data_IF_876600774714
#
_entry.id   IF_876600774714
#
_cell.length_a   1.000
_cell.length_b   1.000
_cell.length_c   1.000
_cell.angle_alpha   90.00
_cell.angle_beta   90.00
_cell.angle_gamma   90.00
#
_symmetry.space_group_name_H-M   'P 1'
#
loop_
_entity.id
_entity.type
_entity.pdbx_description
1 polymer ?
#
# COMPACT_ATOMS: atom_id res chain seq x y z
N UNK A 1 1.03 -1.64 31.02
CA UNK A 1 0.58 -0.69 32.52
C UNK A 1 1.62 0.24 31.72
N UNK A 2 0.55 1.42 31.33
CA UNK A 2 1.34 2.70 32.24
C UNK A 2 0.77 3.78 30.83
N UNK A 3 -0.50 4.32 31.06
CA UNK A 3 -1.25 5.32 30.73
C UNK A 3 -1.07 6.60 30.71
N UNK A 4 -0.04 6.99 30.02
CA UNK A 4 -0.17 8.55 29.80
C UNK A 4 -1.62 9.29 29.55
N UNK A 5 -1.96 10.13 30.64
CA UNK A 5 -3.06 10.84 30.73
C UNK A 5 -2.97 12.28 30.36
N UNK A 6 -3.52 12.76 29.06
CA UNK A 6 -3.14 14.07 28.93
C UNK A 6 -4.35 14.50 29.31
N UNK A 7 -4.28 16.10 30.06
CA UNK A 7 -5.83 16.56 31.10
C UNK A 7 -6.64 17.29 29.71
N UNK A 8 -8.01 16.96 30.44
CA UNK A 8 -9.12 16.96 29.50
C UNK A 8 -9.25 18.79 29.73
N UNK A 9 -9.02 19.51 28.19
CA UNK A 9 -9.76 20.58 28.64
C UNK A 9 -11.16 21.69 27.11
N UNK A 10 -12.19 21.23 27.47
CA UNK A 10 -12.98 21.64 27.24
C UNK A 10 -12.78 23.23 26.80
N UNK A 11 -13.14 23.83 25.58
CA UNK A 11 -14.34 24.88 25.62
C UNK A 11 -13.99 25.35 23.94
N UNK A 12 -15.12 25.12 23.29
CA UNK A 12 -15.23 25.90 22.06
C UNK A 12 -17.01 25.82 21.46
N UNK A 13 -17.38 26.91 22.18
CA UNK A 13 -19.12 27.21 22.12
C UNK A 13 -19.63 26.89 20.55
N UNK A 14 -20.30 26.41 20.23
CA UNK A 14 -21.55 26.37 19.48
C UNK A 14 -21.81 27.78 18.74
N UNK A 15 -21.61 28.39 17.78
CA UNK A 15 -22.72 29.68 17.02
C UNK A 15 -22.98 28.82 16.12
N UNK A 16 -24.12 28.85 16.11
CA UNK A 16 -25.12 28.97 14.55
C UNK A 16 -25.27 29.87 13.78
N UNK A 17 -24.43 29.68 12.66
CA UNK A 17 -24.88 31.02 11.60
C UNK A 17 -25.93 31.09 11.08
N UNK A 18 -26.88 31.92 11.33
CA UNK A 18 -28.06 32.07 11.11
C UNK A 18 -28.47 31.97 9.29
N UNK A 19 -29.42 31.50 8.98
CA UNK A 19 -29.78 31.13 7.60
C UNK A 19 -29.49 32.08 6.67
N UNK A 20 -29.35 33.30 6.65
CA UNK A 20 -28.97 33.91 5.98
C UNK A 20 -28.53 34.29 4.55
N UNK A 21 -27.35 33.64 4.22
CA UNK A 21 -26.32 33.23 3.48
C UNK A 21 -26.13 32.00 2.70
N UNK A 22 -26.96 30.69 2.36
CA UNK A 22 -27.57 29.92 1.78
C UNK A 22 -27.84 30.42 0.25
N UNK A 23 -26.91 30.52 -0.55
CA UNK A 23 -26.97 30.84 -2.02
C UNK A 23 -26.97 29.80 -2.68
N UNK A 24 -28.78 29.68 -3.27
CA UNK A 24 -28.99 28.14 -3.83
C UNK A 24 -27.98 27.80 -5.24
N UNK A 25 -27.19 27.04 -5.29
CA UNK A 25 -26.39 27.14 -6.25
C UNK A 25 -26.82 26.38 -7.47
N UNK A 26 -28.43 26.14 -7.80
CA UNK A 26 -29.22 26.06 -8.50
C UNK A 26 -30.17 27.13 -9.26
N UNK A 27 -29.95 27.96 -8.33
CA UNK A 27 -30.47 29.51 -9.06
C UNK A 27 -29.41 30.50 -9.94
N UNK A 28 -27.87 30.52 -9.18
CA UNK A 28 -27.43 31.08 -9.68
C UNK A 28 -26.77 29.81 -11.09
N UNK A 29 -27.18 29.05 -11.27
CA UNK A 29 -26.98 28.16 -12.51
C UNK A 29 -27.93 27.95 -13.58
N UNK A 30 -29.72 28.58 -13.12
CA UNK A 30 -30.13 29.40 -14.03
C UNK A 30 -29.93 30.24 -14.24
N UNK A 31 -29.72 31.46 -13.52
CA UNK A 31 -29.39 32.77 -14.41
C UNK A 31 -28.10 32.97 -15.87
N UNK A 32 -26.96 32.29 -15.27
CA UNK A 32 -25.86 31.62 -16.36
C UNK A 32 -26.42 31.15 -17.58
N UNK A 33 -27.75 30.26 -17.64
CA UNK A 33 -28.31 29.81 -18.58
C UNK A 33 -29.13 30.94 -19.63
N UNK A 34 -29.74 31.66 -18.63
CA UNK A 34 -30.63 32.85 -19.46
C UNK A 34 -29.79 34.14 -19.89
N UNK A 35 -28.23 34.15 -19.22
CA UNK A 35 -27.33 35.02 -19.84
C UNK A 35 -26.56 34.49 -21.08
N UNK A 36 -26.56 32.93 -21.55
CA UNK A 36 -25.79 32.38 -22.77
C UNK A 36 -24.75 32.65 -22.68
N UNK A 37 -23.95 32.52 -21.23
CA UNK A 37 -22.74 32.12 -20.63
C UNK A 37 -22.19 30.26 -21.29
N UNK A 38 -21.27 29.70 -22.01
CA UNK A 38 -20.84 28.86 -22.10
C UNK A 38 -20.83 27.88 -20.59
N UNK A 39 -21.36 26.71 -20.63
CA UNK A 39 -21.08 26.17 -19.20
C UNK A 39 -19.94 25.00 -19.39
N UNK A 40 -18.58 25.80 -19.53
CA UNK A 40 -17.37 25.02 -20.17
C UNK A 40 -16.77 24.08 -18.32
N UNK A 41 -17.01 23.00 -18.08
CA UNK A 41 -16.84 22.13 -17.17
C UNK A 41 -15.23 21.94 -17.86
N UNK A 42 -14.14 23.12 -17.37
CA UNK A 42 -13.05 22.50 -16.89
C UNK A 42 -12.89 22.05 -15.97
N UNK A 43 -12.18 20.71 -16.39
CA UNK A 43 -11.97 19.68 -14.32
C UNK A 43 -10.35 21.16 -15.19
N UNK A 44 -10.49 21.51 -13.95
CA UNK A 44 -9.11 22.25 -13.20
C UNK A 44 -8.38 21.28 -13.40
N UNK A 45 -7.11 22.01 -14.15
CA UNK A 45 -5.56 21.31 -13.79
C UNK A 45 -5.03 20.79 -12.56
N UNK A 46 -4.06 19.69 -12.44
CA UNK A 46 -3.96 19.49 -10.97
C UNK A 46 -3.41 20.44 -10.61
N UNK A 47 -2.79 21.45 -10.85
CA UNK A 47 -2.46 22.47 -10.24
C UNK A 47 -3.24 23.84 -9.73
N UNK A 48 -4.15 23.61 -10.07
CA UNK A 48 -5.45 24.84 -9.68
C UNK A 48 -6.05 24.17 -8.64
N UNK A 49 -6.05 22.98 -8.04
CA UNK A 49 -6.61 22.42 -6.80
C UNK A 49 -5.98 23.62 -5.36
N UNK A 50 -6.49 24.57 -5.39
CA UNK A 50 -6.39 25.26 -3.93
C UNK A 50 -6.90 24.47 -2.88
N UNK A 51 -6.36 24.21 -1.55
CA UNK A 51 -7.06 23.82 -0.61
C UNK A 51 -7.87 24.76 -0.02
N UNK A 52 -9.26 23.79 0.39
CA UNK A 52 -10.44 25.08 0.90
C UNK A 52 -10.14 25.64 2.37
N UNK A 53 -10.23 27.18 2.30
CA UNK A 53 -9.71 27.54 3.32
C UNK A 53 -10.34 27.09 4.69
N UNK A 54 -11.95 26.80 4.42
CA UNK A 54 -12.17 26.03 5.76
C UNK A 54 -11.65 24.68 6.41
N UNK A 55 -10.55 24.25 5.62
CA UNK A 55 -9.75 22.81 6.22
C UNK A 55 -8.76 23.65 6.85
N UNK A 56 -8.39 24.86 7.31
CA UNK A 56 -7.56 25.55 8.16
C UNK A 56 -7.49 25.61 9.35
N UNK A 57 -9.66 25.69 9.44
CA UNK A 57 -10.14 25.31 10.82
C UNK A 57 -10.08 24.08 11.46
N UNK A 58 -9.05 22.95 10.77
CA UNK A 58 -9.04 21.56 11.50
C UNK A 58 -7.44 21.42 11.53
N UNK A 59 -7.05 21.15 12.69
CA UNK A 59 -5.53 20.78 12.68
C UNK A 59 -5.71 19.45 12.44
N UNK A 60 -5.02 18.90 11.15
CA UNK A 60 -4.66 17.74 10.73
C UNK A 60 -3.73 17.38 11.80
N UNK A 61 -3.70 16.67 12.43
CA UNK A 61 -2.29 15.34 13.01
C UNK A 61 -1.99 14.54 12.29
N UNK A 62 -0.97 14.74 11.27
CA UNK A 62 -0.31 14.07 10.68
C UNK A 62 0.16 13.49 11.95
N UNK A 63 0.23 11.85 12.08
CA UNK A 63 1.41 11.53 13.31
C UNK A 63 1.97 10.96 11.86
N UNK A 64 3.16 11.77 12.42
CA UNK A 64 4.45 10.85 11.67
C UNK A 64 4.48 9.81 12.92
N UNK A 65 4.92 9.03 12.48
CA UNK A 65 5.37 7.82 13.57
C UNK A 65 6.38 8.10 13.95
N UNK A 66 6.36 8.54 15.20
CA UNK A 66 7.71 8.40 16.05
C UNK A 66 8.11 6.73 16.51
N UNK A 67 8.86 6.41 15.36
CA UNK A 67 9.46 5.02 15.84
C UNK A 67 10.10 5.55 16.35
N UNK A 68 10.01 4.66 18.21
CA UNK A 68 10.96 4.90 18.93
C UNK A 68 12.43 4.96 18.69
N UNK A 69 13.24 5.75 18.94
CA UNK A 69 14.52 5.22 18.58
C UNK A 69 14.88 4.32 19.96
N UNK A 70 15.60 3.14 19.96
CA UNK A 70 15.75 2.27 20.74
C UNK A 70 17.12 3.10 21.20
N UNK A 71 17.38 3.33 22.02
CA UNK A 71 18.68 4.39 22.83
C UNK A 71 19.71 3.26 22.40
N UNK A 72 20.85 4.48 21.69
CA UNK A 72 22.15 3.19 21.60
C UNK A 72 22.66 2.77 22.88
N UNK A 73 22.83 1.20 22.61
CA UNK A 73 23.99 0.84 23.31
C UNK A 73 25.15 1.11 22.72
N UNK A 74 26.45 1.24 23.54
CA UNK A 74 27.53 1.47 23.70
C UNK A 74 28.34 0.31 22.74
N UNK A 75 28.73 0.76 21.76
CA UNK A 75 30.05 0.27 21.25
C UNK A 75 29.64 0.55 19.73
N UNK A 76 30.88 1.92 19.45
CA UNK A 76 30.99 2.48 18.38
C UNK A 76 31.93 2.10 17.04
N UNK A 77 30.77 1.27 16.28
CA UNK A 77 31.07 1.48 15.01
C UNK A 77 30.06 2.70 14.45
N UNK A 78 30.52 3.68 14.40
CA UNK A 78 29.61 4.70 13.44
C UNK A 78 29.47 4.19 11.83
N UNK A 79 28.33 3.29 11.63
CA UNK A 79 27.67 2.96 10.29
C UNK A 79 27.86 4.53 9.44
N UNK A 80 27.88 4.80 8.39
CA UNK A 80 28.28 5.88 7.52
C UNK A 80 26.95 6.33 7.14
N UNK A 81 26.36 7.09 7.22
CA UNK A 81 24.82 7.49 7.33
C UNK A 81 24.99 7.99 5.44
N UNK A 82 24.26 7.41 4.34
CA UNK A 82 23.95 7.56 3.15
C UNK A 82 22.77 8.63 3.03
N UNK A 83 23.23 9.65 2.32
CA UNK A 83 22.67 10.48 2.21
C UNK A 83 21.92 10.05 0.13
N UNK A 84 20.49 10.34 0.20
CA UNK A 84 19.73 9.91 -0.94
C UNK A 84 20.27 10.20 -2.06
N UNK A 85 21.25 11.57 -2.21
CA UNK A 85 21.68 11.94 -3.13
C UNK A 85 22.74 10.89 -3.77
N UNK A 86 23.42 10.05 -2.91
CA UNK A 86 24.55 9.24 -3.17
C UNK A 86 24.07 7.97 -3.63
N UNK A 87 22.54 7.61 -3.31
CA UNK A 87 22.19 6.05 -3.37
C UNK A 87 21.09 6.23 -4.90
N UNK A 88 21.97 5.40 -5.62
CA UNK A 88 21.14 5.28 -6.89
C UNK A 88 20.92 3.55 -6.52
N UNK A 89 19.02 4.17 -6.56
CA UNK A 89 18.24 2.25 -6.79
C UNK A 89 18.76 1.75 -7.75
N UNK A 90 19.50 -0.12 -7.44
CA UNK A 90 19.46 -0.72 -8.38
C UNK A 90 18.18 -1.12 -9.14
N UNK A 91 18.56 -1.75 -10.06
CA UNK A 91 17.20 -2.63 -10.71
C UNK A 91 17.09 -3.87 -11.37
N UNK A 92 18.52 -4.83 -10.43
CA UNK A 92 18.55 -5.55 -10.62
C UNK A 92 19.61 -6.33 -9.55
N UNK A 93 19.95 -7.26 -9.09
CA UNK A 93 21.29 -7.83 -8.26
C UNK A 93 22.70 -7.88 -8.98
N UNK A 94 22.43 -8.26 -10.36
CA UNK A 94 23.90 -7.42 -10.82
C UNK A 94 24.56 -6.44 -10.30
N UNK A 95 23.40 -5.19 -10.96
CA UNK A 95 23.78 -3.79 -10.46
C UNK A 95 23.77 -3.46 -9.25
N UNK A 96 23.19 -4.14 -8.01
CA UNK A 96 23.42 -3.83 -6.95
C UNK A 96 24.42 -4.44 -6.01
N UNK A 97 25.17 -5.09 -6.93
CA UNK A 97 26.50 -6.04 -6.61
C UNK A 97 28.13 -4.61 -7.28
N UNK A 98 27.81 -3.88 -7.81
CA UNK A 98 28.16 -2.87 -8.33
C UNK A 98 28.64 -1.65 -7.84
N UNK A 99 27.45 -1.20 -6.88
CA UNK A 99 27.41 0.08 -6.55
C UNK A 99 28.09 0.08 -4.85
N UNK A 100 28.89 1.10 -4.45
CA UNK A 100 29.28 1.09 -2.96
C UNK A 100 28.28 0.47 -2.07
N UNK A 101 27.21 0.94 -1.95
CA UNK A 101 26.10 0.05 -0.79
C UNK A 101 25.87 -1.06 -1.00
N UNK A 102 26.55 -1.80 -1.84
CA UNK A 102 26.54 -3.47 -1.97
C UNK A 102 26.10 -4.42 -0.81
N UNK A 103 26.96 -3.83 0.34
CA UNK A 103 26.97 -4.80 1.68
C UNK A 103 25.29 -5.02 2.49
N UNK A 104 25.11 -3.20 2.55
CA UNK A 104 23.26 -2.38 2.62
C UNK A 104 22.58 -3.42 2.11
N UNK A 105 22.75 -3.12 0.45
CA UNK A 105 21.42 -4.32 0.15
C UNK A 105 21.70 -5.72 0.32
N UNK A 106 22.69 -6.30 0.28
CA UNK A 106 23.44 -7.76 0.78
C UNK A 106 22.78 -8.16 2.39
N UNK A 107 22.33 -7.57 3.39
CA UNK A 107 22.08 -7.46 4.63
C UNK A 107 20.59 -7.42 4.29
N UNK A 108 20.11 -6.60 3.43
CA UNK A 108 18.43 -6.57 3.23
C UNK A 108 17.78 -7.64 2.77
N UNK A 109 18.47 -7.72 1.39
CA UNK A 109 18.25 -8.92 0.88
C UNK A 109 17.91 -10.54 1.70
N UNK A 110 19.25 -10.45 2.48
CA UNK A 110 19.22 -12.05 3.56
C UNK A 110 18.03 -11.30 4.65
N UNK A 111 18.09 -10.46 4.94
CA UNK A 111 16.97 -10.03 6.06
C UNK A 111 15.07 -10.78 5.25
N UNK A 112 15.21 -10.46 4.17
CA UNK A 112 14.06 -10.53 3.24
C UNK A 112 14.00 -12.27 2.74
N UNK A 113 14.76 -12.69 2.54
CA UNK A 113 15.13 -14.45 2.26
C UNK A 113 14.65 -14.83 3.92
N UNK A 114 15.32 -14.79 4.57
CA UNK A 114 15.46 -15.29 6.36
C UNK A 114 13.87 -14.97 6.43
N UNK A 115 12.91 -14.21 6.28
CA UNK A 115 11.43 -13.87 6.32
C UNK A 115 10.46 -14.32 5.68
N UNK A 116 11.49 -14.85 4.35
CA UNK A 116 10.25 -15.96 3.47
C UNK A 116 10.31 -17.24 3.63
N UNK A 117 11.66 -17.77 4.36
CA UNK A 117 11.86 -18.93 5.04
C UNK A 117 11.40 -19.07 6.12
N UNK A 118 11.46 -18.29 7.03
CA UNK A 118 10.32 -18.18 8.26
C UNK A 118 9.15 -18.49 8.21
N UNK A 119 8.10 -17.95 7.30
CA UNK A 119 7.08 -17.97 6.72
C UNK A 119 6.45 -18.86 6.10
N UNK A 120 7.69 -19.93 5.93
CA UNK A 120 7.16 -21.17 4.84
C UNK A 120 6.69 -20.55 3.56
N UNK A 121 7.00 -19.65 3.01
CA UNK A 121 6.91 -19.13 1.57
C UNK A 121 7.53 -19.62 0.44
N UNK A 122 8.60 -20.13 1.19
CA UNK A 122 9.41 -21.43 -0.48
C UNK A 122 9.41 -22.78 0.75
N UNK A 123 8.93 -23.67 -0.22
CA UNK A 123 8.95 -24.93 0.17
C UNK A 123 10.61 -25.48 -0.90
N UNK A 124 11.25 -26.64 -0.55
CA UNK A 124 11.71 -26.72 -1.52
C UNK A 124 11.72 -27.99 -2.06
N UNK A 125 11.59 -28.93 -3.22
CA UNK A 125 10.46 -29.67 -3.84
C UNK A 125 12.19 -30.51 -4.98
N UNK A 126 12.12 -31.63 -5.29
CA UNK A 126 12.82 -32.03 -6.16
C UNK A 126 12.00 -31.58 -7.40
N UNK A 127 12.72 -31.46 -8.52
CA UNK A 127 12.92 -31.26 -9.91
C UNK A 127 11.84 -32.13 -10.57
N UNK A 128 12.43 -33.93 -10.18
CA UNK A 128 11.65 -34.49 -10.71
C UNK A 128 10.27 -34.66 -10.24
N UNK A 129 9.99 -34.36 -9.39
CA UNK A 129 8.12 -33.81 -8.46
C UNK A 129 7.41 -33.14 -8.84
N UNK A 130 8.07 -32.18 -10.37
CA UNK A 130 7.31 -31.31 -10.78
C UNK A 130 6.66 -31.55 -11.85
N UNK A 131 5.02 -31.37 -11.59
CA UNK A 131 3.76 -31.96 -12.86
C UNK A 131 4.55 -31.72 -13.96
N UNK A 132 4.26 -32.12 -15.40
CA UNK A 132 4.05 -32.10 -16.26
C UNK A 132 3.43 -31.35 -16.61
N UNK A 133 3.81 -29.78 -17.68
CA UNK A 133 3.13 -28.38 -18.07
C UNK A 133 3.43 -27.50 -16.72
N UNK A 134 4.07 -27.56 -15.74
CA UNK A 134 4.47 -26.62 -14.65
C UNK A 134 5.34 -25.57 -15.11
N UNK A 135 4.87 -24.17 -15.05
CA UNK A 135 5.93 -23.14 -15.81
C UNK A 135 6.64 -22.86 -14.27
N UNK A 136 8.15 -22.75 -14.88
CA UNK A 136 9.04 -22.73 -13.88
C UNK A 136 9.13 -20.68 -13.98
N UNK A 137 8.55 -20.03 -12.93
CA UNK A 137 8.82 -18.40 -12.92
C UNK A 137 10.23 -17.99 -12.59
N UNK A 138 10.32 -16.86 -13.03
CA UNK A 138 11.32 -15.85 -12.58
C UNK A 138 10.75 -15.29 -11.42
N UNK A 139 11.85 -14.94 -10.56
CA UNK A 139 11.50 -13.35 -9.75
C UNK A 139 12.48 -12.86 -9.93
N UNK A 140 12.45 -11.07 -9.14
CA UNK A 140 13.81 -10.64 -9.42
C UNK A 140 13.83 -9.56 -7.58
N UNK A 141 14.76 -8.91 -7.68
CA UNK A 141 14.56 -7.85 -6.74
C UNK A 141 14.16 -6.35 -6.69
N UNK A 142 13.65 -5.81 -6.21
CA UNK A 142 12.96 -4.13 -6.24
C UNK A 142 13.41 -3.60 -4.57
N UNK A 143 14.53 -2.85 -5.36
CA UNK A 143 14.92 -2.26 -3.96
C UNK A 143 14.89 -0.99 -3.81
N UNK A 144 14.64 -0.53 -2.84
CA UNK A 144 13.94 0.86 -2.89
C UNK A 144 14.83 1.25 -0.89
N UNK A 145 15.43 2.70 -1.25
CA UNK A 145 15.85 2.59 0.20
C UNK A 145 14.83 3.94 0.60
N UNK A 146 14.59 4.05 2.08
CA UNK A 146 13.69 4.83 2.31
C UNK A 146 14.53 5.44 3.35
N UNK A 147 13.75 6.75 3.19
CA UNK A 147 14.80 8.05 3.86
C UNK A 147 13.79 8.66 4.92
N UNK A 148 14.84 9.73 5.49
CA UNK A 148 14.04 10.38 6.16
C UNK A 148 13.65 11.49 5.97
N UNK A 149 13.03 12.40 7.16
CA UNK A 149 12.81 14.06 6.71
C UNK A 149 13.73 15.02 5.99
N UNK A 150 14.81 14.33 7.10
CA UNK A 150 16.38 15.24 6.21
C UNK A 150 16.80 14.35 4.68
N UNK A 151 16.27 13.50 4.36
CA UNK A 151 16.96 12.72 3.32
C UNK A 151 18.06 11.77 3.02
N UNK A 152 18.28 11.41 4.50
CA UNK A 152 19.01 10.70 4.91
C UNK A 152 18.36 9.19 4.68
N UNK A 153 19.31 7.98 4.59
CA UNK A 153 18.70 6.63 4.25
C UNK A 153 18.54 6.11 5.60
N UNK A 154 17.71 5.61 5.71
CA UNK A 154 17.23 5.00 7.37
C UNK A 154 16.89 3.80 7.34
N UNK A 155 16.50 3.18 6.43
CA UNK A 155 16.38 1.56 6.00
C UNK A 155 16.38 1.16 4.66
N UNK A 156 17.58 0.31 4.36
CA UNK A 156 17.45 -0.64 2.82
C UNK A 156 16.29 -1.24 2.98
N UNK A 157 15.57 -1.47 1.94
CA UNK A 157 14.74 -2.16 1.63
C UNK A 157 14.64 -2.60 0.36
N UNK A 158 15.09 -4.60 0.76
CA UNK A 158 15.06 -5.25 -0.96
C UNK A 158 13.93 -5.81 -0.64
N UNK A 159 13.00 -6.29 -1.70
CA UNK A 159 11.87 -6.79 -2.06
C UNK A 159 12.25 -8.12 -2.69
N UNK A 160 12.12 -9.32 -2.48
CA UNK A 160 11.98 -10.33 -3.35
C UNK A 160 10.65 -10.22 -4.30
N UNK A 161 10.30 -10.34 -5.60
CA UNK A 161 8.99 -10.20 -6.22
C UNK A 161 8.71 -11.30 -7.28
N UNK A 162 8.01 -11.94 -7.88
CA UNK A 162 7.41 -12.77 -9.01
C UNK A 162 7.21 -11.79 -9.72
N UNK A 163 7.28 -12.80 -11.14
CA UNK A 163 7.26 -12.11 -12.20
C UNK A 163 5.84 -12.66 -12.68
N UNK A 164 5.04 -11.97 -12.81
CA UNK A 164 3.73 -11.62 -13.18
C UNK A 164 3.34 -11.90 -14.35
N UNK A 165 4.41 -11.11 -15.05
CA UNK A 165 4.36 -10.15 -16.15
C UNK A 165 4.76 -11.64 -17.23
N UNK A 166 5.16 -12.86 -16.87
CA UNK A 166 6.00 -14.03 -17.20
C UNK A 166 4.57 -15.43 -16.98
N UNK A 167 3.87 -14.89 -16.14
CA UNK A 167 2.43 -16.01 -16.20
C UNK A 167 1.53 -16.31 -17.02
N UNK A 168 0.76 -17.34 -17.06
CA UNK A 168 -0.03 -17.37 -18.10
C UNK A 168 -1.40 -17.72 -17.65
N UNK A 169 -2.33 -16.97 -17.84
CA UNK A 169 -3.44 -16.98 -17.75
C UNK A 169 -4.20 -18.44 -17.96
N UNK A 170 -5.16 -18.73 -16.97
CA UNK A 170 -6.06 -20.44 -16.97
C UNK A 170 -4.83 -21.38 -16.95
N UNK A 171 -3.29 -21.59 -16.47
CA UNK A 171 -2.08 -22.46 -16.42
C UNK A 171 -2.09 -21.47 -14.87
N UNK A 172 -1.09 -20.33 -14.92
CA UNK A 172 -0.47 -19.82 -13.61
C UNK A 172 -1.71 -19.47 -12.86
N UNK A 173 -2.75 -18.74 -13.46
CA UNK A 173 -3.55 -18.11 -12.48
C UNK A 173 -4.90 -18.17 -13.40
N UNK A 174 -6.17 -18.09 -12.44
CA UNK A 174 -7.31 -17.84 -13.13
C UNK A 174 -7.85 -16.27 -12.60
N UNK A 175 -7.90 -16.16 -11.46
CA UNK A 175 -8.89 -15.05 -10.95
C UNK A 175 -7.47 -14.56 -10.53
N UNK A 176 -7.79 -13.05 -10.95
CA UNK A 176 -6.61 -11.57 -10.48
C UNK A 176 -7.27 -10.84 -10.04
N UNK A 177 -8.44 -10.75 -10.06
CA UNK A 177 -9.26 -9.33 -9.50
C UNK A 177 -9.68 -9.62 -8.16
N UNK A 178 -9.00 -8.16 -7.52
CA UNK A 178 -9.35 -7.92 -5.94
C UNK A 178 -10.01 -6.58 -5.85
N UNK A 179 -11.36 -6.56 -5.23
CA UNK A 179 -11.66 -5.13 -5.17
C UNK A 179 -10.93 -4.09 -4.39
N UNK A 180 -11.58 -2.70 -4.20
CA UNK A 180 -11.22 -1.86 -3.94
C UNK A 180 -12.44 -0.75 -2.99
N UNK A 181 -11.62 -0.75 -1.73
CA UNK A 181 -12.87 0.22 -1.57
C UNK A 181 -12.76 2.16 -2.50
N UNK A 182 -14.20 2.35 -3.12
CA UNK A 182 -14.05 3.65 -3.70
C UNK A 182 -13.85 4.54 -2.93
N UNK A 183 -13.10 5.71 -3.37
CA UNK A 183 -12.73 6.92 -2.80
C UNK A 183 -14.30 7.62 -2.19
N UNK A 184 -15.28 7.22 -2.98
CA UNK A 184 -16.57 7.48 -2.54
C UNK A 184 -16.99 7.01 -1.13
N UNK A 185 -16.74 5.56 -1.25
CA UNK A 185 -16.98 4.67 0.01
C UNK A 185 -16.25 5.20 1.68
N UNK A 186 -14.98 5.53 1.16
CA UNK A 186 -14.66 6.02 1.92
C UNK A 186 -14.85 7.54 2.42
N UNK A 187 -15.12 8.19 1.61
CA UNK A 187 -16.03 9.25 2.73
C UNK A 187 -17.13 9.32 2.97
N UNK A 188 -17.89 8.64 2.74
CA UNK A 188 -19.15 7.97 3.07
C UNK A 188 -18.76 7.65 4.59
N UNK A 189 -17.92 7.01 4.55
CA UNK A 189 -17.69 5.98 5.84
C UNK A 189 -17.10 7.32 7.27
N UNK A 190 -16.10 8.10 6.41
CA UNK A 190 -15.89 8.99 7.35
C UNK A 190 -17.15 10.31 7.85
N UNK A 191 -18.32 10.25 6.42
CA UNK A 191 -18.87 11.01 6.97
C UNK A 191 -20.01 10.09 8.09
N UNK A 192 -20.03 9.44 8.07
CA UNK A 192 -20.65 8.69 8.76
C UNK A 192 -19.99 8.18 10.48
N UNK A 193 -18.99 8.30 11.25
CA UNK A 193 -18.46 8.16 11.46
C UNK A 193 -18.22 9.26 12.46
N UNK A 194 -17.91 10.56 11.27
CA UNK A 194 -18.24 11.97 12.59
C UNK A 194 -19.65 12.35 12.30
N UNK A 195 -20.35 11.88 11.88
CA UNK A 195 -22.37 12.04 12.25
C UNK A 195 -22.67 11.36 13.87
N UNK A 196 -22.24 9.91 14.06
CA UNK A 196 -22.02 8.99 14.77
C UNK A 196 -21.10 9.20 16.22
N UNK A 197 -20.17 9.86 16.10
CA UNK A 197 -19.19 10.02 17.08
C UNK A 197 -18.31 8.81 16.83
N UNK A 198 -17.87 7.92 15.90
CA UNK A 198 -17.34 7.01 16.19
C UNK A 198 -15.58 7.45 15.99
N UNK A 199 -14.78 6.85 16.47
CA UNK A 199 -13.58 6.55 16.39
C UNK A 199 -12.71 6.13 15.23
N UNK A 200 -12.04 6.49 14.59
CA UNK A 200 -11.42 6.33 13.44
C UNK A 200 -9.55 5.96 13.48
N UNK A 201 -9.58 4.45 12.95
CA UNK A 201 -8.53 3.57 13.27
C UNK A 201 -8.05 3.64 12.04
N UNK A 202 -6.17 3.90 12.10
CA UNK A 202 -5.54 4.00 10.68
C UNK A 202 -5.18 2.40 10.89
N UNK A 203 -4.95 0.92 10.12
CA UNK A 203 -3.98 -0.23 10.71
C UNK A 203 -3.56 -0.48 8.92
N UNK A 204 -2.18 -0.71 9.11
CA UNK A 204 -1.08 -1.34 7.83
C UNK A 204 -0.75 -3.19 8.03
N UNK A 205 -1.23 -3.94 7.56
CA UNK A 205 -0.92 -4.99 7.16
C UNK A 205 0.17 -5.75 6.77
N UNK A 206 1.28 -5.40 7.91
CA UNK A 206 3.22 -5.77 7.67
C UNK A 206 2.72 -7.08 6.70
N UNK A 207 3.56 -7.35 6.14
CA UNK A 207 3.70 -8.08 4.71
C UNK A 207 2.53 -9.11 4.25
N UNK A 208 1.48 -8.46 3.77
CA UNK A 208 0.02 -8.71 3.76
C UNK A 208 0.05 -9.85 2.66
N UNK A 209 0.26 -9.70 1.67
CA UNK A 209 0.39 -11.11 0.67
C UNK A 209 1.18 -12.24 0.81
N UNK A 210 2.28 -12.29 1.44
CA UNK A 210 2.87 -13.33 2.30
C UNK A 210 2.31 -13.93 3.59
N UNK A 211 0.98 -13.43 3.54
CA UNK A 211 0.36 -14.02 4.69
C UNK A 211 -1.08 -15.14 4.07
N UNK A 212 -1.30 -14.85 2.38
CA UNK A 212 -2.30 -15.24 1.87
C UNK A 212 -1.25 -16.28 0.76
N UNK A 213 -2.41 -17.64 1.03
CA UNK A 213 -2.09 -18.99 0.46
C UNK A 213 -2.29 -18.74 -1.02
N UNK A 214 -1.23 -19.01 -2.09
CA UNK A 214 -1.57 -19.29 -3.50
C UNK A 214 -2.54 -20.49 -3.21
N UNK A 215 -3.37 -20.70 -3.90
CA UNK A 215 -4.65 -21.94 -4.68
C UNK A 215 -3.63 -21.85 -5.92
N UNK A 216 -3.24 -21.65 -7.20
CA UNK A 216 -2.13 -22.38 -7.52
C UNK A 216 -1.03 -21.95 -7.25
N UNK A 217 0.27 -23.26 -7.03
CA UNK A 217 1.55 -22.79 -6.12
C UNK A 217 1.89 -22.85 -7.22
N UNK A 218 2.79 -21.76 -7.25
CA UNK A 218 4.11 -21.32 -8.32
C UNK A 218 5.65 -22.18 -8.37
N UNK A 219 6.11 -22.33 -8.93
CA UNK A 219 7.77 -22.97 -8.74
C UNK A 219 9.04 -21.26 -9.22
N UNK A 220 9.67 -21.74 -8.62
CA UNK A 220 10.73 -20.39 -9.34
C UNK A 220 11.89 -21.59 -8.87
N UNK A 221 12.88 -21.08 -9.69
CA UNK A 221 14.18 -22.47 -9.90
C UNK A 221 15.17 -21.69 -9.06
N UNK A 222 15.21 -20.21 -8.19
CA UNK A 222 16.71 -20.13 -7.30
C UNK A 222 15.88 -18.46 -6.79
N UNK A 223 16.57 -17.94 -6.23
CA UNK A 223 16.67 -16.71 -5.82
C UNK A 223 17.85 -16.28 -5.90
N UNK A 224 17.61 -15.07 -6.94
CA UNK A 224 18.99 -14.30 -7.58
C UNK A 224 19.80 -13.76 -6.54
N UNK A 225 21.15 -13.90 -6.68
CA UNK A 225 22.20 -13.82 -5.47
C UNK A 225 22.05 -14.54 -4.18
N UNK A 226 21.30 -15.55 -4.16
CA UNK A 226 21.54 -16.84 -3.27
C UNK A 226 21.72 -18.11 -3.92
N UNK A 227 22.91 -19.17 -3.41
CA UNK A 227 23.28 -20.51 -3.97
C UNK A 227 21.92 -21.25 -3.72
N UNK A 228 21.89 -22.05 -4.50
CA UNK A 228 20.81 -23.68 -4.21
C UNK A 228 21.17 -24.28 -4.95
N UNK A 229 20.87 -26.05 -4.25
CA UNK A 229 21.44 -26.96 -4.88
C UNK A 229 21.00 -27.42 -6.35
N UNK A 230 21.29 -28.13 -7.32
CA UNK A 230 21.26 -28.38 -8.44
C UNK A 230 20.00 -29.85 -8.14
N UNK A 231 19.37 -29.77 -9.11
CA UNK A 231 17.97 -30.58 -9.28
C UNK A 231 17.12 -30.28 -7.98
N UNK A 232 17.07 -29.48 -7.71
CA UNK A 232 16.20 -28.70 -6.66
C UNK A 232 15.16 -27.47 -7.03
N UNK A 233 14.15 -27.16 -7.03
CA UNK A 233 13.41 -25.96 -7.30
C UNK A 233 12.64 -25.35 -5.72
N UNK A 234 12.33 -24.21 -6.00
CA UNK A 234 11.33 -23.62 -4.98
C UNK A 234 9.43 -23.61 -4.93
N UNK A 235 9.24 -24.23 -5.24
CA UNK A 235 7.65 -24.10 -4.49
C UNK A 235 6.99 -23.05 -3.66
N UNK A 236 6.53 -22.35 -4.62
CA UNK A 236 6.00 -21.02 -3.89
C UNK A 236 4.63 -21.18 -3.25
N UNK A 237 4.03 -21.14 -1.68
CA UNK A 237 2.90 -21.33 -1.42
C UNK A 237 1.91 -20.36 -0.72
N UNK A 238 2.90 -19.34 -0.92
CA UNK A 238 2.15 -18.11 -0.43
C UNK A 238 2.16 -16.94 -1.50
N UNK A 239 1.35 -15.93 -1.38
CA UNK A 239 1.54 -15.03 -2.32
C UNK A 239 2.40 -13.59 -2.36
N UNK A 240 3.12 -13.84 -4.03
CA UNK A 240 4.33 -12.84 -3.82
C UNK A 240 4.07 -11.89 -4.08
N UNK A 241 4.26 -10.50 -3.84
CA UNK A 241 4.77 -9.15 -5.15
C UNK A 241 4.92 -9.64 -6.28
N UNK A 242 3.76 -9.32 -7.35
CA UNK A 242 4.27 -8.99 -8.93
C UNK A 242 4.05 -10.07 -9.12
N UNK A 243 2.84 -11.19 -9.10
CA UNK A 243 2.47 -12.23 -9.23
C UNK A 243 0.30 -11.78 -9.34
N UNK A 244 0.11 -12.14 -11.12
CA UNK A 244 -1.11 -11.41 -10.85
C UNK A 244 -1.96 -11.91 -10.23
N UNK A 245 -2.18 -13.40 -9.33
CA UNK A 245 -3.59 -14.10 -8.43
C UNK A 245 -3.27 -12.82 -7.11
N UNK A 246 -2.02 -12.56 -6.63
CA UNK A 246 -1.81 -12.33 -5.47
C UNK A 246 -2.90 -11.06 -4.65
N UNK A 247 -3.05 -10.09 -4.92
CA UNK A 247 -4.08 -9.29 -4.57
C UNK A 247 -5.37 -10.20 -4.51
N UNK A 248 -6.04 -10.87 -5.16
CA UNK A 248 -7.36 -11.76 -5.00
C UNK A 248 -7.12 -12.48 -4.28
N UNK A 249 -5.98 -13.77 -3.98
CA UNK A 249 -5.55 -14.52 -2.48
C UNK A 249 -5.54 -13.77 -1.39
N UNK A 250 -4.84 -12.71 -1.43
CA UNK A 250 -5.32 -11.88 0.01
C UNK A 250 -6.15 -11.31 0.35
N UNK A 251 -7.16 -10.78 -1.14
CA UNK A 251 -8.66 -10.13 -0.36
C UNK A 251 -8.91 -11.26 0.10
N UNK A 252 -9.49 -12.56 -0.35
CA UNK A 252 -10.21 -14.10 -0.08
C UNK A 252 -9.32 -14.19 1.59
N UNK A 253 -8.36 -14.53 1.87
CA UNK A 253 -7.73 -14.19 3.17
C UNK A 253 -8.47 -13.12 4.14
N UNK A 254 -8.37 -12.28 3.50
CA UNK A 254 -8.95 -10.95 4.24
C UNK A 254 -10.79 -11.30 4.84
N UNK A 255 -11.25 -11.49 4.07
CA UNK A 255 -12.57 -11.82 4.20
C UNK A 255 -12.99 -13.07 4.48
N UNK A 256 -12.26 -13.98 4.51
CA UNK A 256 -12.65 -15.13 5.80
C UNK A 256 -12.21 -14.60 6.69
N UNK A 257 -11.02 -14.16 7.02
CA UNK A 257 -10.66 -13.39 8.77
C UNK A 257 -11.88 -12.44 8.52
N UNK A 258 -12.34 -11.47 8.19
CA UNK A 258 -13.20 -10.71 8.91
C UNK A 258 -14.79 -11.39 8.92
N UNK A 259 -15.19 -12.16 8.28
CA UNK A 259 -16.33 -13.22 8.49
C UNK A 259 -16.31 -13.73 8.96
N UNK A 260 -15.04 -14.42 9.75
CA UNK A 260 -15.16 -15.10 11.14
C UNK A 260 -15.00 -14.55 12.05
N UNK A 261 -14.73 -13.13 12.03
CA UNK A 261 -14.94 -12.15 13.48
C UNK A 261 -16.14 -11.56 12.86
N UNK A 262 -17.12 -12.06 12.72
CA UNK A 262 -18.94 -11.70 12.46
C UNK A 262 -18.73 -10.12 11.63
N UNK A 263 -17.93 -10.13 10.75
CA UNK A 263 -18.28 -8.80 9.82
C UNK A 263 -19.02 -9.50 8.46
N UNK A 264 -19.79 -8.68 7.70
CA UNK A 264 -20.28 -8.83 7.04
C UNK A 264 -19.94 -7.82 5.63
N UNK A 265 -19.92 -8.33 4.42
CA UNK A 265 -19.41 -7.13 3.74
C UNK A 265 -21.13 -6.88 2.66
N UNK A 266 -20.60 -5.55 2.27
CA UNK A 266 -21.67 -4.84 1.80
C UNK A 266 -21.79 -5.64 0.23
N UNK A 267 -23.22 -5.43 -0.39
CA UNK A 267 -23.64 -6.38 -2.02
C UNK A 267 -22.94 -5.24 -2.89
N UNK A 268 -23.23 -3.91 -2.24
CA UNK A 268 -22.81 -2.76 -2.83
C UNK A 268 -21.53 -2.43 -3.59
N UNK A 269 -20.27 -2.76 -2.28
CA UNK A 269 -19.34 -2.21 -2.20
C UNK A 269 -18.35 -3.49 -1.33
N UNK A 270 -17.83 -4.62 -2.13
CA UNK A 270 -17.51 -5.63 -1.35
C UNK A 270 -16.24 -5.87 -0.18
N UNK A 271 -15.78 -4.70 -0.32
CA UNK A 271 -14.66 -4.37 0.47
C UNK A 271 -14.90 -3.64 1.05
N UNK A 272 -16.27 -3.06 1.94
CA UNK A 272 -16.81 -2.06 2.99
C UNK A 272 -17.32 -3.25 3.34
N UNK A 273 -16.84 -3.82 5.41
CA UNK A 273 -17.40 -4.67 5.75
C UNK A 273 -18.12 -4.25 6.99
N UNK A 274 -19.37 -4.25 7.74
CA UNK A 274 -20.23 -3.60 8.61
C UNK A 274 -20.41 -4.82 9.64
N UNK A 275 -20.12 -4.36 10.44
CA UNK A 275 -20.64 -5.40 12.19
C UNK A 275 -21.08 -3.96 12.65
N UNK A 276 -22.70 -4.62 13.35
CA UNK A 276 -23.05 -4.04 14.73
C UNK A 276 -23.66 -5.09 15.35
N UNK A 277 -23.10 -5.01 16.91
CA UNK A 277 -22.88 -5.97 17.99
C UNK A 277 -22.96 -4.82 19.23
N UNK A 278 -23.87 -5.31 20.28
CA UNK A 278 -23.71 -4.61 21.70
C UNK A 278 -23.98 -3.09 21.36
N UNK A 279 -24.83 -2.39 20.42
CA UNK A 279 -24.99 -1.43 19.73
C UNK A 279 -23.85 -0.43 19.23
N UNK A 280 -22.75 -1.12 19.13
CA UNK A 280 -21.45 -0.55 18.82
C UNK A 280 -21.78 -1.19 17.13
N UNK A 281 -21.13 0.18 16.39
CA UNK A 281 -21.21 -0.01 14.74
C UNK A 281 -19.71 -0.15 14.74
N UNK A 282 -18.94 -1.21 13.80
CA UNK A 282 -17.82 -1.04 13.07
C UNK A 282 -18.17 -0.97 11.48
N UNK A 283 -16.97 -0.06 10.88
CA UNK A 283 -16.96 0.01 9.24
C UNK A 283 -15.82 -0.38 9.26
N UNK A 284 -15.36 -1.22 8.06
CA UNK A 284 -14.37 -1.61 7.77
C UNK A 284 -14.03 -1.20 6.33
N UNK A 285 -13.11 -0.31 5.63
CA UNK A 285 -13.15 -0.21 4.27
C UNK A 285 -11.93 -0.44 3.61
N UNK A 286 -12.12 -1.73 3.24
CA UNK A 286 -10.62 -2.25 2.52
C UNK A 286 -10.23 -1.53 1.49
N UNK A 287 -8.94 -1.00 1.39
CA UNK A 287 -8.12 -0.27 0.03
C UNK A 287 -6.89 -0.81 0.25
N UNK A 288 -6.84 -0.80 -0.93
CA UNK A 288 -5.54 -0.98 -1.56
C UNK A 288 -5.33 0.36 -2.48
N UNK A 289 -3.27 0.55 -2.03
CA UNK A 289 -2.72 0.90 -3.40
C UNK A 289 -2.40 0.85 -4.14
N UNK A 290 -3.23 0.47 -5.18
CA UNK A 290 -2.62 -0.02 -6.46
C UNK A 290 -2.12 0.69 -7.35
N UNK A 291 -0.48 0.00 -7.78
CA UNK A 291 0.45 0.91 -8.91
C UNK A 291 -0.36 1.14 -10.22
N UNK A 292 -1.26 1.83 -10.83
CA UNK A 292 -1.70 2.58 -11.93
C UNK A 292 0.22 2.73 -12.57
N UNK A 293 0.13 1.76 -13.29
CA UNK A 293 0.62 2.19 -14.40
C UNK A 293 -0.32 2.16 -15.84
N UNK A 294 -0.60 3.23 -16.03
CA UNK A 294 -1.43 3.50 -17.49
C UNK A 294 -0.17 3.65 -18.20
N UNK A 295 0.04 2.41 -19.22
CA UNK A 295 0.80 1.96 -20.23
C UNK A 295 0.27 2.91 -21.56
N UNK A 296 0.39 4.36 -20.90
CA UNK A 296 0.14 4.97 -22.47
C UNK A 296 1.28 5.11 -23.15
N UNK A 297 0.62 4.32 -24.67
CA UNK A 297 1.53 4.30 -25.28
C UNK A 297 2.21 5.88 -25.77
N UNK A 298 3.56 6.16 -26.13
CA UNK A 298 4.19 7.06 -26.46
C UNK A 298 3.74 7.98 -27.74
N UNK A 299 3.57 9.24 -27.24
CA UNK A 299 4.13 10.50 -28.49
C UNK A 299 4.85 11.47 -27.40
N UNK A 300 6.56 11.58 -27.79
CA UNK A 300 7.22 12.66 -27.92
C UNK A 300 7.39 13.82 -26.55
N UNK A 301 8.60 14.00 -26.24
CA UNK A 301 9.40 14.58 -26.20
C UNK A 301 9.37 15.93 -24.34
N UNK A 302 10.44 15.86 -23.86
CA UNK A 302 10.57 15.96 -22.40
C UNK A 302 10.49 17.34 -21.93
N UNK A 303 10.06 16.98 -20.31
CA UNK A 303 10.17 18.28 -19.30
C UNK A 303 11.01 17.40 -18.39
N UNK A 304 11.96 17.83 -17.55
CA UNK A 304 12.93 17.92 -16.23
C UNK A 304 12.04 18.27 -15.09
N UNK A 305 12.71 17.38 -14.48
CA UNK A 305 12.32 17.86 -12.59
C UNK A 305 10.79 17.58 -12.09
N UNK A 306 11.05 16.81 -11.66
CA UNK A 306 9.71 16.46 -10.30
C UNK A 306 10.05 15.46 -9.42
N UNK A 307 10.72 15.18 -8.67
CA UNK A 307 10.98 14.36 -8.01
C UNK A 307 9.57 13.95 -7.23
N UNK A 308 9.21 12.55 -7.60
CA UNK A 308 7.72 12.10 -6.70
C UNK A 308 8.39 11.20 -5.83
N UNK A 309 8.38 11.50 -4.59
CA UNK A 309 8.78 10.53 -3.49
C UNK A 309 6.85 9.92 -3.37
N UNK A 310 6.55 8.79 -3.81
CA UNK A 310 5.39 7.85 -3.22
C UNK A 310 5.57 6.72 -2.88
N UNK A 311 5.40 6.86 -1.40
CA UNK A 311 5.05 5.39 -0.92
C UNK A 311 4.33 4.95 -1.25
N UNK A 312 4.35 3.35 -1.43
CA UNK A 312 3.33 2.27 -2.30
C UNK A 312 3.14 1.26 -1.05
N UNK A 313 2.64 1.32 -0.13
CA UNK A 313 2.23 -0.18 1.04
C UNK A 313 0.66 -0.11 0.52
N UNK A 314 0.29 -1.34 1.17
CA UNK A 314 -1.55 -1.32 0.45
C UNK A 314 -2.16 -1.13 2.13
N UNK A 315 -2.44 -0.04 1.73
CA UNK A 315 -3.24 0.05 3.45
C UNK A 315 -4.44 -0.03 2.96
N UNK A 316 -4.21 -0.90 4.79
CA UNK A 316 -6.19 -0.88 5.03
C UNK A 316 -6.14 0.57 5.52
N UNK A 317 -7.50 0.84 5.75
CA UNK A 317 -8.23 1.76 6.38
C UNK A 317 -9.64 1.81 7.52
N UNK A 318 -8.74 1.44 9.15
CA UNK A 318 -10.22 1.12 9.89
C UNK A 318 -10.91 2.00 10.22
#
# INVERSE_FOLDING_TARGET
MDVCMVPEVLTGQRRTLLEAELVDVREVKRQRMLEGQPTQMTIRSADERRRPKHLDKYQIFASCCQQDHAKAGTGEHQERRWHSKEVTTPRNFREAMKFPQKEEWLKAMQQEVDAMFSKGVFVMIDEDEIPNRTNLLSNMWRYQPKTDADVYVTRWRARLVGRGDSQEFGIDYVLSFSPVARMVTFRVVVAVAAKLGLTLYKGDVNTAYLNALLKIKQLVRGIPGFPWPKGKVYRVDHALYGLDQSGADWYEEVDKFLRSRGYDNTETEPCLYVRYKDGVLALIPLKWTTWLSRRTRRTTRPISSLSSTRSTDSRVVV
#
